data_IF_268594926208
#
_entry.id   IF_268594926208
#
_cell.length_a   1.000
_cell.length_b   1.000
_cell.length_c   1.000
_cell.angle_alpha   90.00
_cell.angle_beta   90.00
_cell.angle_gamma   90.00
#
_symmetry.space_group_name_H-M   'P 1'
#
loop_
_entity.id
_entity.type
_entity.pdbx_description
1 polymer ?
#
# COMPACT_ATOMS: atom_id res chain seq x y z
N UNK A 1 -13.43 -2.80 -5.22
CA UNK A 1 -12.31 -3.52 -5.10
C UNK A 1 -12.76 -5.29 -4.62
N UNK A 2 -12.04 -6.19 -5.46
CA UNK A 2 -12.38 -7.23 -5.19
C UNK A 2 -11.79 -7.51 -3.57
N UNK A 3 -12.84 -8.25 -2.91
CA UNK A 3 -12.80 -8.88 -1.83
C UNK A 3 -11.24 -9.89 -1.92
N UNK A 4 -11.38 -10.84 -2.31
CA UNK A 4 -10.27 -11.62 -2.41
C UNK A 4 -9.69 -11.44 -4.33
N UNK A 5 -8.37 -11.19 -3.98
CA UNK A 5 -7.54 -10.60 -5.59
C UNK A 5 -6.58 -11.91 -5.54
N UNK A 6 -6.40 -12.90 -6.50
CA UNK A 6 -5.21 -13.71 -6.80
C UNK A 6 -4.40 -13.52 -7.86
N UNK A 7 -2.80 -12.72 -7.51
CA UNK A 7 -2.39 -12.08 -8.37
C UNK A 7 -1.58 -13.00 -9.21
N UNK A 8 -2.02 -13.86 -10.29
CA UNK A 8 -0.76 -14.99 -10.62
C UNK A 8 0.32 -13.43 -11.55
N UNK A 9 1.84 -14.19 -11.31
CA UNK A 9 2.78 -13.51 -12.00
C UNK A 9 4.00 -13.99 -11.94
N UNK A 10 4.61 -13.72 -12.99
CA UNK A 10 6.18 -14.42 -13.47
C UNK A 10 6.98 -13.49 -13.02
N UNK A 11 8.14 -13.62 -13.10
CA UNK A 11 9.69 -12.80 -12.23
C UNK A 11 9.10 -11.51 -13.98
N UNK A 12 9.69 -10.14 -13.21
CA UNK A 12 9.54 -9.39 -13.80
C UNK A 12 8.12 -8.41 -14.13
N UNK A 13 7.04 -9.51 -13.95
CA UNK A 13 5.76 -8.91 -14.38
C UNK A 13 5.02 -7.74 -13.59
N UNK A 14 5.65 -7.04 -12.81
CA UNK A 14 4.64 -5.87 -12.00
C UNK A 14 3.89 -6.61 -10.76
N UNK A 15 4.77 -7.51 -10.01
CA UNK A 15 3.39 -7.71 -8.52
C UNK A 15 4.05 -6.97 -7.52
N UNK A 16 5.14 -5.91 -7.55
CA UNK A 16 5.39 -5.48 -6.53
C UNK A 16 4.88 -3.70 -6.91
N UNK A 17 4.58 -3.56 -7.85
CA UNK A 17 4.01 -2.08 -8.26
C UNK A 17 2.86 -1.83 -8.35
N UNK A 18 1.92 -3.66 -8.60
CA UNK A 18 0.36 -3.71 -8.33
C UNK A 18 0.09 -3.87 -6.57
N UNK A 19 0.66 -4.68 -5.97
CA UNK A 19 0.86 -4.10 -4.62
C UNK A 19 0.99 -3.03 -4.08
N UNK A 20 1.68 -2.24 -4.55
CA UNK A 20 2.23 -1.09 -3.98
C UNK A 20 1.11 -0.20 -4.42
N UNK A 21 0.24 -0.22 -5.67
CA UNK A 21 -1.18 0.42 -6.30
C UNK A 21 -2.07 0.02 -5.14
N UNK A 22 -1.93 -1.06 -4.76
CA UNK A 22 -3.52 -1.75 -4.31
C UNK A 22 -3.46 -1.08 -2.72
N UNK A 23 -2.36 -0.81 -2.16
CA UNK A 23 -1.97 -0.49 -1.01
C UNK A 23 -2.63 0.96 -1.29
N UNK A 24 -2.43 1.69 -1.70
CA UNK A 24 -2.72 3.07 -1.94
C UNK A 24 -3.88 3.49 -1.91
N UNK A 25 -4.35 2.56 -3.36
CA UNK A 25 -6.05 2.75 -3.13
C UNK A 25 -6.74 2.19 -1.82
N UNK A 26 -6.16 1.58 -1.09
CA UNK A 26 -6.77 1.36 0.43
C UNK A 26 -7.10 2.35 1.05
N UNK A 27 -5.54 3.46 1.18
CA UNK A 27 -5.42 4.77 2.05
C UNK A 27 -6.36 5.63 1.03
N UNK A 28 -6.34 5.48 -0.20
CA UNK A 28 -7.32 6.80 -1.12
C UNK A 28 -8.94 6.33 -0.66
N UNK A 29 -9.39 5.43 -0.50
CA UNK A 29 -10.81 4.86 -0.62
C UNK A 29 -10.81 5.36 1.16
N UNK A 30 -10.22 5.62 2.22
CA UNK A 30 -10.18 5.98 3.23
C UNK A 30 -10.31 5.13 4.72
N UNK A 31 -9.58 3.93 4.10
CA UNK A 31 -9.35 2.95 5.26
C UNK A 31 -8.42 3.44 6.23
N UNK A 32 -8.81 2.96 7.47
CA UNK A 32 -7.32 3.30 8.54
C UNK A 32 -6.26 2.54 8.17
N UNK A 33 -5.50 3.42 8.46
CA UNK A 33 -3.98 2.82 7.49
C UNK A 33 -3.51 2.07 8.59
N UNK A 34 -3.51 1.93 9.92
CA UNK A 34 -3.29 1.67 10.80
C UNK A 34 -3.73 -0.07 10.75
N UNK A 35 -4.85 -0.54 9.99
CA UNK A 35 -5.30 -1.77 10.26
C UNK A 35 -5.30 -2.16 8.65
N UNK A 36 -4.29 -1.50 7.86
CA UNK A 36 -3.64 -2.44 6.28
C UNK A 36 -2.53 -2.90 6.60
N UNK A 37 -2.68 -4.15 6.41
CA UNK A 37 -1.34 -5.31 6.94
C UNK A 37 -0.73 -5.65 5.45
N UNK A 38 0.67 -5.49 5.53
CA UNK A 38 0.73 -6.42 4.36
C UNK A 38 2.16 -6.88 4.57
N UNK A 39 2.11 -8.35 4.08
CA UNK A 39 3.41 -9.93 4.45
C UNK A 39 4.08 -9.90 3.54
N UNK A 40 5.34 -10.37 3.72
CA UNK A 40 6.59 -10.77 2.83
C UNK A 40 7.43 -12.11 3.47
N UNK A 41 8.27 -12.48 2.67
CA UNK A 41 9.23 -13.16 3.06
C UNK A 41 10.58 -12.67 3.99
N UNK A 42 10.62 -11.76 3.47
CA UNK A 42 12.31 -11.46 3.58
C UNK A 42 11.67 -9.41 3.85
N UNK A 43 12.81 -9.46 4.89
CA UNK A 43 13.42 -8.17 5.35
C UNK A 43 13.01 -7.09 4.63
N UNK A 44 14.17 -7.43 3.00
CA UNK A 44 14.73 -6.41 2.60
C UNK A 44 13.63 -6.11 1.10
N UNK A 45 12.55 -7.07 1.28
CA UNK A 45 10.74 -6.70 0.29
C UNK A 45 9.82 -6.15 1.13
N UNK A 46 10.14 -6.27 2.38
CA UNK A 46 9.20 -5.76 3.78
C UNK A 46 9.67 -4.26 2.97
N UNK A 47 10.60 -3.64 3.75
CA UNK A 47 11.39 -2.60 3.30
C UNK A 47 11.23 -2.19 1.83
N UNK A 48 11.63 -2.57 0.87
CA UNK A 48 11.57 -2.04 -1.02
C UNK A 48 10.21 -2.13 -0.95
N UNK A 49 9.24 -2.54 -0.18
CA UNK A 49 7.76 -1.96 -0.48
C UNK A 49 7.26 -0.99 0.30
N UNK A 50 8.00 -0.71 1.75
CA UNK A 50 7.56 0.40 2.36
C UNK A 50 8.17 1.64 2.19
N UNK A 51 9.33 2.06 1.24
CA UNK A 51 9.84 3.04 0.73
C UNK A 51 9.22 3.31 -0.79
N UNK A 52 8.75 2.18 -1.36
CA UNK A 52 7.98 2.50 -2.62
C UNK A 52 6.35 3.00 -2.39
N UNK A 53 5.98 2.58 -1.09
CA UNK A 53 4.98 3.33 -0.90
C UNK A 53 4.46 4.80 -0.31
N UNK A 54 5.64 5.01 0.53
CA UNK A 54 5.77 6.06 0.77
C UNK A 54 6.34 6.86 -0.42
N UNK A 55 7.50 6.87 -1.09
CA UNK A 55 7.45 7.16 -2.70
C UNK A 55 6.27 7.47 -3.47
N UNK A 56 5.71 6.83 -3.96
CA UNK A 56 4.40 7.25 -4.61
C UNK A 56 3.28 7.85 -3.89
N UNK A 57 3.47 7.74 -2.69
CA UNK A 57 1.98 8.35 -2.17
C UNK A 57 2.16 9.72 -1.54
N UNK A 58 3.93 9.97 -1.54
CA UNK A 58 4.27 11.80 -1.50
C UNK A 58 4.24 12.08 -2.98
N UNK A 59 4.78 11.91 -3.95
CA UNK A 59 5.08 11.95 -5.01
C UNK A 59 3.76 11.51 -6.27
N UNK A 60 2.28 11.37 -6.59
CA UNK A 60 1.81 10.62 -6.56
C UNK A 60 1.24 11.53 -7.61
N UNK A 61 1.08 12.79 -7.86
CA UNK A 61 1.10 13.46 -9.04
C UNK A 61 1.77 13.37 -10.31
N UNK A 62 3.37 13.33 -9.88
CA UNK A 62 4.09 12.88 -10.84
C UNK A 62 4.33 11.40 -10.87
N UNK A 63 4.39 10.24 -10.37
CA UNK A 63 4.13 9.25 -10.98
C UNK A 63 2.70 8.90 -11.61
N UNK A 64 2.88 8.97 -12.73
CA UNK A 64 1.64 8.86 -13.81
C UNK A 64 1.19 7.18 -14.05
N UNK A 65 2.27 6.59 -14.26
CA UNK A 65 1.40 4.90 -14.21
C UNK A 65 0.94 4.55 -12.39
N UNK A 66 1.44 5.13 -12.03
CA UNK A 66 0.69 4.19 -10.65
C UNK A 66 -0.47 5.33 -10.37
N UNK A 67 -0.67 6.48 -10.53
CA UNK A 67 -1.71 7.40 -10.60
C UNK A 67 -2.72 6.74 -11.40
N UNK A 68 -2.38 6.47 -12.70
CA UNK A 68 -3.67 5.67 -13.68
C UNK A 68 -3.94 4.59 -13.10
N UNK A 69 -3.33 4.01 -11.98
CA UNK A 69 -3.22 2.21 -12.08
C UNK A 69 -3.79 2.47 -10.82
N UNK A 70 -4.02 3.85 -9.71
CA UNK A 70 -4.78 3.66 -8.48
C UNK A 70 -6.31 4.04 -8.98
N UNK A 71 -6.26 5.04 -10.14
CA UNK A 71 -7.23 5.68 -10.90
C UNK A 71 -8.54 4.05 -11.37
N UNK A 72 -8.01 3.15 -11.56
CA UNK A 72 -8.44 2.47 -12.18
C UNK A 72 -8.92 1.39 -10.98
N UNK A 73 -8.48 1.24 -10.53
CA UNK A 73 -8.76 0.61 -9.03
C UNK A 73 -9.42 0.63 -8.14
N UNK A 74 -9.80 2.16 -8.83
CA UNK A 74 -10.79 3.11 -7.32
C UNK A 74 -12.10 3.22 -8.31
N UNK A 75 -11.87 3.14 -9.71
CA UNK A 75 -13.19 3.57 -10.39
C UNK A 75 -13.33 5.29 -9.99
N UNK A 76 -12.26 6.09 -10.24
CA UNK A 76 -12.40 7.65 -9.85
C UNK A 76 -11.05 8.24 -10.97
N UNK A 77 -11.54 9.62 -11.05
CA UNK A 77 -10.44 10.69 -11.73
C UNK A 77 -9.05 10.80 -11.15
N UNK A 78 -8.10 11.54 -11.87
CA UNK A 78 -7.34 11.66 -11.51
C UNK A 78 -7.05 13.17 -10.14
N UNK A 79 -7.88 13.61 -10.47
CA UNK A 79 -8.04 14.88 -9.46
C UNK A 79 -8.55 14.68 -8.56
N UNK A 80 -9.79 13.27 -8.31
CA UNK A 80 -10.49 13.38 -7.13
C UNK A 80 -9.42 12.18 -6.86
N UNK A 81 -8.67 11.23 -7.10
CA UNK A 81 -7.56 10.56 -6.52
C UNK A 81 -5.91 11.48 -5.96
N UNK A 82 -5.80 13.15 -6.33
CA UNK A 82 -5.11 13.61 -6.13
C UNK A 82 -5.14 14.49 -4.81
N UNK A 83 -6.89 14.58 -5.00
CA UNK A 83 -7.51 15.29 -3.41
C UNK A 83 -7.78 14.66 -1.80
N UNK A 84 -7.82 13.19 -2.79
CA UNK A 84 -8.02 12.07 -1.24
C UNK A 84 -6.59 12.11 -0.97
N UNK A 85 -5.75 12.24 -1.87
CA UNK A 85 -4.35 11.79 -1.14
C UNK A 85 -3.66 13.32 -0.74
N UNK A 86 -3.99 14.31 -0.83
CA UNK A 86 -3.98 15.48 -0.06
C UNK A 86 -5.03 15.89 1.00
N UNK A 87 -5.91 15.01 1.46
CA UNK A 87 -6.76 15.08 2.42
C UNK A 87 -6.22 14.46 3.62
N UNK A 88 -5.37 12.87 3.01
CA UNK A 88 -5.37 11.68 3.90
C UNK A 88 -4.08 12.07 4.45
N UNK A 89 -2.94 13.37 3.46
CA UNK A 89 -2.04 13.44 4.12
C UNK A 89 -1.42 13.21 5.22
N UNK A 90 -2.03 14.28 6.33
CA UNK A 90 -2.06 14.40 7.33
C UNK A 90 -2.09 12.93 8.21
N UNK A 91 -2.93 12.09 8.26
CA UNK A 91 -3.08 10.51 8.63
C UNK A 91 -1.75 10.11 8.51
N UNK A 92 -1.72 10.09 7.23
CA UNK A 92 -0.34 8.95 6.47
C UNK A 92 1.41 9.47 7.17
N UNK A 93 1.35 10.57 7.29
CA UNK A 93 2.18 10.53 8.06
C UNK A 93 2.72 10.63 9.45
N UNK A 94 1.81 10.53 9.59
CA UNK A 94 1.47 9.75 11.45
C UNK A 94 0.95 8.27 11.63
N UNK A 95 0.84 7.77 10.30
CA UNK A 95 0.52 6.41 10.84
C UNK A 95 1.41 5.54 10.80
N UNK A 96 1.64 4.72 11.37
CA UNK A 96 3.07 3.39 11.14
C UNK A 96 2.40 2.40 9.84
N UNK A 97 2.92 2.48 8.52
CA UNK A 97 2.62 1.67 8.34
C UNK A 97 3.20 0.17 8.21
N UNK A 98 2.12 -0.75 8.74
CA UNK A 98 2.55 -2.41 9.14
C UNK A 98 2.58 -3.07 7.74
N UNK A 99 4.12 -3.20 7.20
CA UNK A 99 4.46 -4.18 6.48
C UNK A 99 5.51 -4.62 7.14
N UNK A 100 5.01 -6.39 7.35
CA UNK A 100 6.45 -6.99 7.92
C UNK A 100 6.65 -8.29 7.13
N UNK A 101 7.71 -8.88 7.78
CA UNK A 101 7.73 -10.28 7.49
C UNK A 101 6.66 -10.88 8.19
N UNK A 102 6.32 -12.39 7.66
CA UNK A 102 6.08 -13.30 8.64
C UNK A 102 6.14 -13.54 10.16
N UNK A 103 7.62 -13.82 10.24
CA UNK A 103 8.19 -14.06 11.63
C UNK A 103 7.88 -12.85 12.20
N UNK A 104 8.06 -11.54 11.64
CA UNK A 104 7.94 -10.55 12.77
C UNK A 104 6.02 -9.84 13.11
N UNK A 105 5.57 -10.02 12.18
CA UNK A 105 3.99 -10.01 12.51
C UNK A 105 3.55 -11.22 13.64
N UNK A 106 4.02 -12.54 13.21
CA UNK A 106 3.65 -13.70 14.55
C UNK A 106 4.56 -13.08 15.64
N UNK A 107 5.80 -13.04 15.34
CA UNK A 107 6.24 -12.74 16.86
C UNK A 107 5.63 -11.45 17.81
N UNK A 108 5.07 -10.14 16.87
CA UNK A 108 3.96 -9.53 17.88
C UNK A 108 2.93 -9.48 18.10
N UNK A 109 2.83 -10.75 17.53
CA UNK A 109 1.18 -10.95 18.08
C UNK A 109 1.35 -12.14 19.33
N UNK A 110 2.21 -13.03 19.36
CA UNK A 110 2.66 -13.94 20.61
C UNK A 110 2.79 -12.50 21.78
N UNK A 111 3.63 -11.74 21.97
CA UNK A 111 3.94 -11.12 22.52
C UNK A 111 2.87 -9.81 23.26
N UNK A 112 2.07 -9.93 22.58
CA UNK A 112 0.51 -9.41 23.20
C UNK A 112 -0.67 -10.17 24.21
N UNK A 113 0.25 -11.67 23.52
CA UNK A 113 -1.00 -12.51 24.41
C UNK A 113 0.07 -13.21 25.58
N UNK A 114 1.06 -13.00 26.07
CA UNK A 114 2.22 -13.27 27.07
C UNK A 114 1.97 -12.30 28.10
#
# INVERSE_FOLDING_TARGET
MKNFLALKASAGSGKTFALSVRYIALVLRGENINEIVALTFTKKAANEMKERIIATFLDLQNKKGELEAVCAELDISQDEAIKRRDERLGVFLQSELKIYTFDAFFSGILKKFS
#
